data_IF_464789490022
#
_entry.id   IF_464789490022
#
_cell.length_a   1.000
_cell.length_b   1.000
_cell.length_c   1.000
_cell.angle_alpha   90.00
_cell.angle_beta   90.00
_cell.angle_gamma   90.00
#
_symmetry.space_group_name_H-M   'P 1'
#
loop_
_entity.id
_entity.type
_entity.pdbx_description
1 polymer ?
#
# COMPACT_ATOMS: atom_id res chain seq x y z
N UNK A 1 22.07 -9.68 -0.70
CA UNK A 1 20.92 -10.05 0.27
C UNK A 1 20.00 -9.22 1.13
N UNK A 2 18.63 -9.20 0.98
CA UNK A 2 17.40 -8.14 1.67
C UNK A 2 17.49 -8.88 2.77
N UNK A 3 16.96 -7.97 4.00
CA UNK A 3 17.08 -8.53 5.00
C UNK A 3 15.59 -8.64 5.31
N UNK A 4 15.82 -9.50 6.67
CA UNK A 4 14.09 -10.13 6.59
C UNK A 4 13.14 -9.25 6.97
N UNK A 5 13.69 -7.75 7.80
CA UNK A 5 12.52 -6.42 8.14
C UNK A 5 12.43 -6.19 6.97
N UNK A 6 13.03 -5.78 5.62
CA UNK A 6 12.88 -4.77 4.14
C UNK A 6 11.82 -5.98 3.85
N UNK A 7 12.11 -7.21 3.60
CA UNK A 7 11.53 -8.51 2.92
C UNK A 7 10.05 -8.19 3.36
N UNK A 8 9.91 -8.24 4.78
CA UNK A 8 8.23 -7.70 5.13
C UNK A 8 7.88 -6.49 4.79
N UNK A 9 8.30 -5.39 4.64
CA UNK A 9 7.62 -4.21 4.33
C UNK A 9 7.87 -4.14 2.66
N UNK A 10 8.43 -4.96 1.61
CA UNK A 10 7.92 -5.14 0.23
C UNK A 10 6.70 -5.73 0.72
N UNK A 11 6.56 -7.15 0.87
CA UNK A 11 5.06 -8.36 1.09
C UNK A 11 4.01 -7.07 1.39
N UNK A 12 4.16 -6.50 2.74
CA UNK A 12 2.99 -5.84 3.08
C UNK A 12 2.87 -4.52 2.42
N UNK A 13 4.05 -4.07 1.39
CA UNK A 13 3.46 -3.09 0.89
C UNK A 13 2.81 -3.48 -0.59
N UNK A 14 3.28 -4.60 -1.51
CA UNK A 14 3.06 -5.27 -2.71
C UNK A 14 1.30 -4.86 -2.23
N UNK A 15 0.77 -6.10 -0.56
CA UNK A 15 -0.41 -6.52 -0.49
C UNK A 15 -1.36 -4.75 -0.47
N UNK A 16 -1.00 -4.24 0.37
CA UNK A 16 -1.44 -2.51 0.39
C UNK A 16 -1.88 -2.10 -0.65
N UNK A 17 -1.04 -2.47 -1.11
CA UNK A 17 -1.05 -1.41 -3.29
C UNK A 17 -2.33 -2.80 -4.19
N UNK A 18 -2.47 -4.09 -4.00
CA UNK A 18 -3.18 -4.69 -4.28
C UNK A 18 -4.19 -4.62 -3.68
N UNK A 19 -4.58 -4.18 -2.41
CA UNK A 19 -5.87 -4.00 -1.36
C UNK A 19 -6.41 -2.49 -2.32
N UNK A 20 -5.48 -1.63 -1.83
CA UNK A 20 -5.93 -0.06 -2.69
C UNK A 20 -6.57 -0.17 -4.27
N UNK A 21 -6.26 -0.86 -4.95
CA UNK A 21 -6.49 -0.54 -6.47
C UNK A 21 -7.42 -1.86 -6.55
N UNK A 22 -7.84 -2.72 -5.84
CA UNK A 22 -9.32 -3.40 -5.71
C UNK A 22 -10.92 -2.46 -5.41
N UNK A 23 -10.39 -1.99 -3.97
CA UNK A 23 -11.43 -0.73 -3.24
C UNK A 23 -11.59 0.68 -3.84
N UNK A 24 -10.49 1.18 -4.78
CA UNK A 24 -10.98 2.09 -5.77
C UNK A 24 -11.82 2.13 -7.00
N UNK A 25 -12.55 2.80 -7.17
CA UNK A 25 -13.50 3.24 -8.02
C UNK A 25 -12.88 3.81 -9.33
N UNK A 26 -12.44 3.75 -10.25
CA UNK A 26 -11.69 3.87 -11.74
C UNK A 26 -10.69 3.85 -11.29
N UNK A 27 -10.05 4.16 -12.56
CA UNK A 27 -8.20 4.23 -12.92
C UNK A 27 -7.93 5.58 -11.73
N UNK A 28 -6.89 5.12 -11.02
CA UNK A 28 -6.31 5.87 -10.40
C UNK A 28 -5.26 7.26 -11.13
N UNK A 29 -5.26 8.15 -10.91
CA UNK A 29 -4.32 9.34 -11.31
C UNK A 29 -3.15 9.97 -10.58
N UNK A 30 -3.35 9.07 -9.25
CA UNK A 30 -2.02 9.83 -8.45
C UNK A 30 -1.65 8.53 -7.33
N UNK A 31 -0.52 8.09 -7.02
CA UNK A 31 -0.57 7.07 -6.25
C UNK A 31 0.89 7.89 -4.78
N UNK A 32 0.44 8.14 -3.63
CA UNK A 32 1.14 8.35 -2.60
C UNK A 32 1.62 7.35 -1.84
N UNK A 33 2.74 7.29 -1.35
CA UNK A 33 3.26 6.33 -0.65
C UNK A 33 4.11 7.17 0.60
N UNK A 34 3.70 7.27 1.33
CA UNK A 34 4.13 7.62 2.91
C UNK A 34 5.18 7.19 3.91
N UNK A 35 6.39 6.73 4.35
CA UNK A 35 7.05 6.07 4.81
C UNK A 35 7.02 7.32 5.84
N UNK A 36 6.72 6.62 7.31
CA UNK A 36 6.95 7.15 8.53
C UNK A 36 7.85 6.43 9.56
N UNK A 37 8.97 7.07 10.25
CA UNK A 37 9.73 6.73 11.39
C UNK A 37 10.93 5.86 10.85
N UNK A 38 11.68 5.11 11.43
CA UNK A 38 12.70 3.98 10.96
C UNK A 38 12.31 3.57 9.79
N UNK A 39 11.41 2.30 9.16
CA UNK A 39 11.49 2.58 7.77
C UNK A 39 11.72 3.79 6.67
N UNK A 40 11.54 4.76 7.00
CA UNK A 40 11.50 5.98 6.18
C UNK A 40 13.38 6.29 6.17
N UNK A 41 14.23 6.00 6.99
CA UNK A 41 15.65 6.11 6.67
C UNK A 41 16.45 5.21 6.11
N UNK A 42 15.06 3.98 5.66
CA UNK A 42 15.69 2.85 4.46
C UNK A 42 15.64 3.16 3.18
N UNK A 43 16.35 2.23 2.12
CA UNK A 43 15.81 2.33 1.24
C UNK A 43 15.00 2.20 0.30
N UNK A 44 13.74 3.10 0.28
CA UNK A 44 12.67 2.92 -0.23
C UNK A 44 12.46 2.45 -1.33
N UNK A 45 13.10 2.81 -2.43
CA UNK A 45 13.20 2.48 -4.21
C UNK A 45 12.29 1.06 -4.41
N UNK A 46 12.75 -0.07 -3.65
CA UNK A 46 12.45 -1.85 -3.74
C UNK A 46 11.01 -1.68 -3.48
N UNK A 47 10.47 -0.97 -2.32
CA UNK A 47 8.83 -0.96 -1.73
C UNK A 47 8.32 -0.41 -2.75
N UNK A 48 8.66 0.61 -3.07
CA UNK A 48 8.06 1.63 -3.77
C UNK A 48 7.84 1.13 -5.09
N UNK A 49 8.66 0.58 -6.15
CA UNK A 49 8.22 0.08 -6.91
C UNK A 49 7.68 -1.46 -7.20
N UNK A 50 8.18 -2.18 -5.98
CA UNK A 50 7.06 -3.66 -5.70
C UNK A 50 5.83 -2.77 -5.34
N UNK A 51 5.21 -1.96 -4.51
CA UNK A 51 3.82 -1.12 -4.02
C UNK A 51 2.93 -1.34 -5.76
N UNK A 52 4.05 -0.22 -6.65
CA UNK A 52 3.53 0.51 -7.94
C UNK A 52 3.20 -0.76 -9.16
N UNK A 53 4.75 -2.02 -8.90
CA UNK A 53 3.91 -3.77 -9.76
C UNK A 53 2.67 -3.92 -9.64
N UNK A 54 2.60 -3.77 -8.03
CA UNK A 54 1.21 -4.71 -7.55
C UNK A 54 -0.34 -3.92 -7.81
N UNK A 55 -0.36 -2.53 -7.98
CA UNK A 55 -1.17 -1.73 -8.22
C UNK A 55 -1.35 -1.70 -10.21
N UNK A 56 -0.55 -2.29 -10.76
CA UNK A 56 -0.40 -1.96 -12.07
C UNK A 56 -0.61 -3.81 -12.60
N UNK A 57 -0.23 -4.58 -11.73
CA UNK A 57 -0.54 -6.20 -12.40
C UNK A 57 -1.78 -6.43 -12.76
N UNK A 58 -2.44 -5.50 -11.85
CA UNK A 58 -4.23 -6.55 -12.94
C UNK A 58 -4.32 -5.98 -14.68
N UNK A 59 -4.23 -4.60 -14.09
CA UNK A 59 -4.44 -4.31 -15.80
C UNK A 59 -3.14 -4.63 -17.02
N UNK A 60 -1.82 -4.81 -16.67
CA UNK A 60 -0.69 -5.17 -17.18
C UNK A 60 -0.53 -6.81 -17.43
N UNK A 61 -0.74 -7.58 -16.17
CA UNK A 61 -0.96 -8.63 -16.21
C UNK A 61 0.94 -8.85 -16.43
N UNK A 62 1.50 -10.32 -17.05
CA UNK A 62 2.93 -10.14 -17.55
C UNK A 62 4.03 -9.16 -17.85
N UNK A 63 3.33 -8.29 -18.27
CA UNK A 63 3.96 -6.92 -19.14
C UNK A 63 4.78 -6.43 -18.31
N UNK A 64 4.56 -6.29 -16.91
CA UNK A 64 4.80 -5.77 -15.57
C UNK A 64 5.76 -6.49 -14.99
N UNK A 65 7.01 -6.21 -14.65
CA UNK A 65 8.00 -6.30 -13.23
C UNK A 65 8.77 -5.35 -12.62
N UNK A 66 9.32 -5.64 -11.63
CA UNK A 66 10.13 -4.43 -10.70
C UNK A 66 10.84 -3.23 -11.08
N UNK A 67 11.32 -3.67 -12.27
CA UNK A 67 12.27 -2.91 -13.25
C UNK A 67 11.64 -1.74 -14.25
N UNK A 68 10.29 -2.58 -14.60
CA UNK A 68 9.87 -1.55 -15.81
C UNK A 68 8.85 -0.74 -15.00
N UNK A 69 8.33 -1.21 -13.31
CA UNK A 69 7.00 -0.37 -12.91
C UNK A 69 6.81 0.74 -13.50
N UNK A 70 7.63 1.86 -13.16
CA UNK A 70 7.82 3.48 -12.98
C UNK A 70 7.78 3.87 -14.24
N UNK A 71 8.34 3.41 -15.48
CA UNK A 71 8.42 3.82 -16.61
C UNK A 71 6.76 3.22 -17.42
N UNK A 72 6.06 2.08 -17.07
CA UNK A 72 4.90 1.74 -17.58
C UNK A 72 3.78 2.62 -16.58
N UNK A 73 3.77 3.13 -15.37
CA UNK A 73 3.26 4.09 -14.72
C UNK A 73 3.37 5.42 -15.37
N UNK A 74 4.19 5.80 -15.95
CA UNK A 74 4.87 7.19 -16.47
C UNK A 74 3.56 7.22 -17.61
N UNK A 75 4.11 5.94 -18.63
CA UNK A 75 3.06 5.71 -19.54
C UNK A 75 1.42 5.54 -19.47
N UNK A 76 0.93 5.30 -18.10
CA UNK A 76 -0.71 5.35 -17.94
C UNK A 76 -0.91 6.66 -17.40
N UNK A 77 0.18 8.07 -17.68
CA UNK A 77 -0.43 8.89 -17.05
C UNK A 77 -0.45 9.27 -15.57
N UNK A 78 -0.09 8.48 -14.82
CA UNK A 78 -0.10 8.59 -13.47
C UNK A 78 0.83 8.74 -12.30
N UNK A 79 0.89 9.87 -11.89
CA UNK A 79 2.05 10.50 -10.81
C UNK A 79 1.92 9.41 -9.50
N UNK A 80 3.57 9.15 -9.21
CA UNK A 80 3.79 8.77 -8.30
C UNK A 80 4.89 9.55 -7.12
N UNK A 81 4.35 10.26 -5.72
CA UNK A 81 4.79 10.61 -5.45
C UNK A 81 4.94 9.47 -3.56
N UNK A 82 6.64 10.26 -3.25
CA UNK A 82 7.07 9.34 -2.36
C UNK A 82 7.61 10.81 -1.19
N UNK A 83 6.65 9.99 -0.15
CA UNK A 83 7.07 11.16 0.86
C UNK A 83 7.88 10.58 2.25
N UNK A 84 9.13 11.10 2.65
CA UNK A 84 9.41 10.69 3.83
C UNK A 84 9.33 11.20 5.07
N UNK A 85 8.68 11.11 6.23
CA UNK A 85 8.81 11.66 7.56
C UNK A 85 9.56 10.80 8.73
N UNK A 86 10.27 11.82 9.38
CA UNK A 86 10.37 11.55 10.36
C UNK A 86 9.62 11.67 11.16
N UNK A 87 9.91 10.35 12.45
CA UNK A 87 9.32 9.93 13.77
C UNK A 87 8.46 10.98 14.59
N UNK A 88 7.35 11.28 14.25
CA UNK A 88 6.80 12.78 15.24
C UNK A 88 5.58 12.03 16.02
N UNK A 89 6.26 12.00 17.35
CA UNK A 89 4.87 11.47 18.53
C UNK A 89 4.55 10.04 18.56
N UNK A 90 3.52 9.67 18.98
CA UNK A 90 3.31 8.02 19.14
C UNK A 90 3.26 7.24 17.76
N UNK A 91 3.61 7.69 16.94
CA UNK A 91 3.37 6.92 15.14
C UNK A 91 4.34 6.53 15.92
N UNK A 92 4.06 4.72 15.60
CA UNK A 92 4.90 3.35 15.42
C UNK A 92 5.23 3.63 13.82
N UNK A 93 6.43 2.90 13.42
CA UNK A 93 6.66 2.80 12.40
C UNK A 93 5.54 1.97 10.93
N UNK A 94 5.37 2.62 9.96
CA UNK A 94 4.19 2.91 9.23
C UNK A 94 4.53 3.33 8.08
N UNK A 95 3.61 2.49 6.89
CA UNK A 95 4.03 2.58 5.26
C UNK A 95 2.11 3.33 5.31
N UNK A 96 2.06 4.20 4.43
CA UNK A 96 0.69 4.13 3.68
C UNK A 96 0.82 4.03 2.21
N UNK A 97 -0.19 3.34 1.32
CA UNK A 97 -0.27 3.77 -0.08
C UNK A 97 -1.63 4.44 -0.27
N UNK A 98 -1.58 5.24 -0.80
CA UNK A 98 -3.06 6.19 -0.83
C UNK A 98 -2.93 6.74 -2.37
N UNK A 99 -4.01 5.93 -2.78
CA UNK A 99 -4.73 6.23 -4.47
C UNK A 99 -5.57 7.33 -4.22
N UNK A 100 -5.84 8.09 -5.27
CA UNK A 100 -6.67 9.03 -5.98
C UNK A 100 -6.84 8.94 -7.14
N UNK A 101 -7.98 9.19 -7.80
CA UNK A 101 -8.81 8.78 -8.78
C UNK A 101 -9.39 10.24 -8.60
N UNK A 102 -10.11 10.18 -10.27
CA UNK A 102 -11.53 11.60 -10.18
C UNK A 102 -12.72 11.63 -9.24
N UNK A 103 -12.99 10.09 -8.79
CA UNK A 103 -14.19 10.15 -7.79
C UNK A 103 -13.92 9.80 -6.22
N UNK A 104 -12.73 9.32 -6.25
CA UNK A 104 -12.62 9.00 -4.73
C UNK A 104 -11.03 8.65 -4.47
N UNK A 105 -11.11 8.31 -2.91
CA UNK A 105 -9.48 8.18 -2.72
C UNK A 105 -9.60 6.99 -1.99
N UNK A 106 -8.38 6.40 -1.76
CA UNK A 106 -8.40 5.21 -0.77
C UNK A 106 -7.25 4.92 -0.20
N UNK A 107 -6.76 4.77 1.66
CA UNK A 107 -5.70 4.94 1.65
C UNK A 107 -5.74 4.00 2.74
N UNK A 108 -4.78 2.74 2.10
CA UNK A 108 -4.35 1.77 3.03
C UNK A 108 -3.36 1.71 4.14
N UNK A 109 -3.17 1.34 5.23
CA UNK A 109 -2.04 1.74 6.29
C UNK A 109 -1.17 0.20 6.65
N UNK A 110 -0.30 -0.06 6.84
CA UNK A 110 0.41 -1.01 7.39
C UNK A 110 1.62 -0.43 8.20
N UNK A 111 2.06 -1.75 8.87
CA UNK A 111 3.23 -1.80 9.99
C UNK A 111 3.94 -3.22 9.91
N UNK A 112 5.11 -3.48 10.20
CA UNK A 112 5.61 -4.20 10.68
C UNK A 112 6.28 -4.43 12.32
N UNK A 113 5.96 -4.82 12.91
CA UNK A 113 5.75 -5.09 14.67
C UNK A 113 6.95 -6.39 14.94
N UNK A 114 8.52 -5.89 15.32
CA UNK A 114 9.14 -6.61 15.69
C UNK A 114 8.34 -8.02 16.51
N UNK A 115 8.78 -9.20 16.13
CA UNK A 115 8.46 -9.98 16.59
C UNK A 115 6.90 -10.66 16.50
N UNK A 116 6.37 -9.90 15.75
CA UNK A 116 4.59 -10.21 15.53
C UNK A 116 4.37 -9.98 14.12
N UNK A 117 5.29 -9.89 13.42
CA UNK A 117 5.34 -9.08 11.40
C UNK A 117 4.59 -8.40 11.15
N UNK A 118 4.18 -8.34 9.40
CA UNK A 118 3.55 -7.45 9.17
C UNK A 118 1.78 -7.39 9.73
N UNK A 119 1.39 -6.39 9.38
CA UNK A 119 0.43 -5.92 9.86
C UNK A 119 -0.45 -4.86 9.07
N UNK A 120 -1.65 -4.83 8.76
CA UNK A 120 -2.39 -3.73 7.93
C UNK A 120 -3.18 -2.66 9.15
N UNK A 121 -2.92 -1.74 9.53
CA UNK A 121 -3.35 -0.96 10.79
C UNK A 121 -4.64 -0.18 10.52
N UNK A 122 -4.72 0.20 8.81
CA UNK A 122 -5.84 1.62 8.63
C UNK A 122 -5.97 0.76 7.11
N UNK A 123 -7.47 1.49 6.91
CA UNK A 123 -8.54 1.45 5.38
C UNK A 123 -9.15 2.36 5.51
N UNK A 124 -9.05 3.30 4.88
CA UNK A 124 -9.19 5.15 5.26
C UNK A 124 -9.42 4.89 6.27
N UNK A 125 -10.57 5.43 6.84
CA UNK A 125 -10.67 6.29 7.87
C UNK A 125 -11.33 4.92 9.19
N UNK A 126 -10.81 3.77 8.96
CA UNK A 126 -11.09 3.01 10.05
C UNK A 126 -9.59 2.29 10.38
N UNK A 127 -9.66 2.38 11.73
CA UNK A 127 -8.40 1.68 12.48
C UNK A 127 -8.86 -0.07 12.51
N UNK A 128 -7.71 -0.60 12.14
CA UNK A 128 -7.93 -2.34 11.77
C UNK A 128 -6.92 -2.76 12.82
N UNK A 129 -6.96 -4.17 12.90
CA UNK A 129 -5.21 -5.14 13.14
C UNK A 129 -5.26 -6.33 12.69
N UNK A 130 -4.78 -6.15 11.43
CA UNK A 130 -5.37 -7.19 10.68
C UNK A 130 -3.70 -7.76 10.58
N UNK A 131 -3.64 -9.06 10.50
CA UNK A 131 -2.41 -9.78 9.68
C UNK A 131 -2.68 -10.31 8.65
N UNK A 132 -1.54 -9.92 7.26
CA UNK A 132 -2.09 -11.30 6.68
C UNK A 132 -2.24 -12.37 6.31
N UNK A 133 -2.96 -13.01 5.29
CA UNK A 133 -2.59 -13.91 5.28
C UNK A 133 -3.06 -14.63 3.32
N UNK A 134 -3.34 -15.42 2.98
CA UNK A 134 -2.88 -15.71 0.67
C UNK A 134 -4.67 -15.06 0.70
N UNK A 135 -5.57 -14.96 1.59
CA UNK A 135 -6.65 -14.72 1.05
C UNK A 135 -7.22 -13.35 2.01
N UNK A 136 -7.75 -12.58 1.30
CA UNK A 136 -9.21 -11.07 1.98
C UNK A 136 -10.29 -11.17 1.31
N UNK A 137 -10.59 -11.21 2.38
CA UNK A 137 -12.49 -10.78 1.69
C UNK A 137 -12.67 -9.37 2.74
N UNK A 138 -13.01 -8.28 2.08
CA UNK A 138 -13.28 -6.85 2.45
C UNK A 138 -14.83 -6.61 1.84
N UNK A 139 -15.49 -6.11 2.91
CA UNK A 139 -16.91 -5.97 2.64
C UNK A 139 -17.51 -4.56 2.95
N UNK A 140 -17.81 -3.48 2.29
CA UNK A 140 -18.34 -2.08 3.30
C UNK A 140 -19.55 -2.45 2.94
N UNK A 141 -20.24 -2.11 4.24
CA UNK A 141 -21.73 -2.73 4.83
C UNK A 141 -22.06 -0.92 5.20
N UNK A 142 -23.20 -0.50 4.56
CA UNK A 142 -23.20 0.81 5.04
C UNK A 142 -24.66 0.37 5.88
N UNK A 143 -24.54 0.86 7.28
CA UNK A 143 -25.22 0.79 8.34
C UNK A 143 -26.65 0.35 8.17
N UNK A 144 -27.50 -0.62 8.19
CA UNK A 144 -28.64 -0.41 8.14
C UNK A 144 -29.05 -1.72 9.02
N UNK A 145 -30.12 -1.72 9.84
CA UNK A 145 -30.40 -2.55 10.80
C UNK A 145 -30.96 -3.73 10.32
N UNK A 146 -30.12 -5.09 10.83
CA UNK A 146 -30.23 -6.22 10.26
C UNK A 146 -29.46 -6.60 9.13
N UNK A 147 -27.93 -6.37 8.92
CA UNK A 147 -27.05 -6.56 8.46
C UNK A 147 -25.73 -7.14 9.01
N UNK A 148 -25.10 -8.49 8.49
CA UNK A 148 -24.03 -8.84 8.91
C UNK A 148 -23.26 -9.04 7.68
#
# INVERSE_FOLDING_TARGET
DIDEITQQWIEIGELSGELAIQLIEGAPREIKVTFNGDVAKQETDLITRSIVKQILQQDLGDRINIINAFALLNEQGVTCNVEKRASQGTFSNYIQVHLVSDTEEVKIGATVIAGFGARIVRINDYSVDFKPNSYQLVSYHGDKPGMV
#
